data_IF_768548434741
#
_entry.id   IF_768548434741
#
_cell.length_a   1.000
_cell.length_b   1.000
_cell.length_c   1.000
_cell.angle_alpha   90.00
_cell.angle_beta   90.00
_cell.angle_gamma   90.00
#
_symmetry.space_group_name_H-M   'P 1'
#
loop_
_entity.id
_entity.type
_entity.pdbx_description
1 polymer ?
#
# COMPACT_ATOMS: atom_id res chain seq x y z
N UNK A 1 -23.07 -23.21 -7.31
CA UNK A 1 -22.62 -22.09 -6.22
C UNK A 1 -22.33 -20.72 -6.90
N UNK A 2 -23.11 -19.95 -7.63
CA UNK A 2 -22.32 -18.89 -8.25
C UNK A 2 -21.13 -18.37 -7.48
N UNK A 3 -20.10 -17.88 -7.92
CA UNK A 3 -19.26 -17.48 -7.35
C UNK A 3 -19.19 -15.79 -7.29
N UNK A 4 -19.00 -15.69 -6.18
CA UNK A 4 -19.00 -14.21 -5.51
C UNK A 4 -18.63 -13.30 -5.86
N UNK A 5 -18.52 -12.57 -6.67
CA UNK A 5 -17.40 -11.10 -6.73
C UNK A 5 -17.81 -10.00 -6.03
N UNK A 6 -17.21 -9.27 -5.56
CA UNK A 6 -17.07 -7.84 -4.68
C UNK A 6 -16.92 -6.80 -5.87
N UNK A 7 -17.49 -5.81 -6.26
CA UNK A 7 -16.74 -4.62 -6.75
C UNK A 7 -16.40 -3.85 -5.84
N UNK A 8 -14.56 -3.49 -6.18
CA UNK A 8 -13.80 -2.46 -5.51
C UNK A 8 -13.10 -1.72 -6.43
N UNK A 9 -12.82 -0.67 -6.42
CA UNK A 9 -11.92 0.49 -6.26
C UNK A 9 -10.16 0.05 -5.97
N UNK A 10 -9.56 -0.72 -7.64
CA UNK A 10 -8.38 -0.49 -6.82
C UNK A 10 -7.43 0.67 -7.38
N UNK A 11 -6.39 1.05 -6.65
CA UNK A 11 -6.08 1.88 -7.11
C UNK A 11 -4.40 1.80 -7.18
N UNK A 12 -3.81 1.91 -8.42
CA UNK A 12 -2.47 2.07 -9.15
C UNK A 12 -1.66 3.05 -8.95
N UNK A 13 -0.61 3.30 -8.96
CA UNK A 13 0.63 3.72 -9.18
C UNK A 13 0.12 5.17 -10.29
N UNK A 14 -0.59 4.78 -11.34
CA UNK A 14 -0.50 5.69 -12.34
C UNK A 14 -2.35 5.89 -12.92
N UNK A 15 -2.75 5.01 -12.02
CA UNK A 15 -4.51 4.75 -12.65
C UNK A 15 -5.25 3.82 -11.59
N UNK A 16 -6.51 4.22 -11.66
CA UNK A 16 -7.83 4.00 -10.45
C UNK A 16 -8.25 2.96 -11.32
N UNK A 17 -8.78 1.85 -10.81
CA UNK A 17 -10.07 0.89 -11.73
C UNK A 17 -11.14 0.52 -11.02
N UNK A 18 -12.15 0.59 -11.08
CA UNK A 18 -13.27 -0.18 -10.65
C UNK A 18 -13.72 -1.59 -11.02
N UNK A 19 -13.76 -2.57 -10.61
CA UNK A 19 -13.62 -3.80 -10.91
C UNK A 19 -14.42 -4.83 -9.80
N UNK A 20 -14.95 -5.60 -10.26
CA UNK A 20 -15.58 -7.01 -10.13
C UNK A 20 -14.61 -7.79 -9.84
N UNK A 21 -14.11 -8.31 -8.60
CA UNK A 21 -13.55 -9.62 -7.97
C UNK A 21 -13.89 -10.77 -7.35
N UNK A 22 -13.33 -11.54 -7.73
CA UNK A 22 -14.19 -13.12 -7.26
C UNK A 22 -13.78 -13.22 -5.68
N UNK A 23 -14.13 -13.21 -4.79
CA UNK A 23 -14.10 -12.98 -3.05
C UNK A 23 -13.77 -14.21 -2.74
N UNK A 24 -13.45 -15.16 -3.57
CA UNK A 24 -13.15 -16.57 -2.75
C UNK A 24 -11.71 -17.51 -3.58
N UNK A 25 -11.50 -16.07 -4.35
CA UNK A 25 -9.84 -16.43 -4.64
C UNK A 25 -8.81 -15.90 -4.15
N UNK A 26 -7.49 -16.78 -3.56
CA UNK A 26 -6.19 -16.30 -3.40
C UNK A 26 -5.77 -14.68 -3.79
N UNK A 27 -5.55 -13.59 -3.23
CA UNK A 27 -4.98 -12.38 -3.29
C UNK A 27 -3.68 -12.98 -4.35
N UNK A 28 -2.99 -13.72 -3.96
CA UNK A 28 -1.65 -13.89 -5.04
C UNK A 28 -2.20 -14.26 -6.46
N UNK A 29 -3.58 -14.82 -6.67
CA UNK A 29 -4.16 -15.48 -8.09
C UNK A 29 -4.86 -14.13 -8.76
N UNK A 30 -5.28 -13.15 -7.82
CA UNK A 30 -5.94 -11.82 -8.37
C UNK A 30 -4.79 -10.63 -8.74
N UNK A 31 -3.19 -10.84 -8.03
CA UNK A 31 -2.07 -9.65 -8.40
C UNK A 31 -2.25 -9.78 -10.28
N UNK A 32 -1.65 -10.83 -10.50
CA UNK A 32 -0.82 -10.61 -12.16
C UNK A 32 -2.53 -9.89 -12.63
N UNK A 33 -3.54 -10.86 -12.84
CA UNK A 33 -4.67 -10.10 -13.72
C UNK A 33 -4.83 -8.53 -13.27
N UNK A 34 -5.08 -7.94 -12.35
CA UNK A 34 -4.88 -6.33 -11.71
C UNK A 34 -3.84 -5.94 -11.99
N UNK A 35 -2.55 -6.08 -12.35
CA UNK A 35 -1.26 -5.57 -13.00
C UNK A 35 -1.10 -5.42 -14.08
N UNK A 36 -1.93 -6.45 -15.10
CA UNK A 36 -2.30 -6.30 -16.42
C UNK A 36 -3.15 -5.25 -16.29
N UNK A 37 -4.41 -5.50 -15.96
CA UNK A 37 -5.73 -4.30 -16.23
C UNK A 37 -5.16 -2.69 -16.00
N UNK A 38 -4.25 -2.78 -15.01
CA UNK A 38 -3.64 -1.38 -14.73
C UNK A 38 -2.27 -1.24 -15.38
N UNK A 39 -2.33 -1.80 -16.31
CA UNK A 39 -0.98 -1.60 -17.06
C UNK A 39 0.51 -1.42 -16.11
N UNK A 40 0.50 -2.06 -15.16
CA UNK A 40 1.65 -1.90 -14.22
C UNK A 40 2.48 -3.34 -14.02
N UNK A 41 2.09 -4.20 -14.99
CA UNK A 41 2.72 -5.47 -15.18
C UNK A 41 3.37 -5.40 -16.34
N UNK A 42 4.53 -6.66 -15.58
CA UNK A 42 5.08 -7.02 -17.48
C UNK A 42 5.42 -7.84 -18.25
N UNK A 43 3.86 -8.52 -17.55
CA UNK A 43 3.36 -10.21 -18.35
C UNK A 43 4.21 -10.82 -18.33
N UNK A 44 4.85 -10.86 -17.31
CA UNK A 44 5.83 -11.99 -16.35
C UNK A 44 5.50 -12.16 -15.27
N UNK A 45 4.41 -13.63 -14.84
CA UNK A 45 3.97 -14.24 -14.08
C UNK A 45 5.11 -13.90 -12.82
N UNK A 46 6.43 -14.50 -12.90
CA UNK A 46 7.32 -14.46 -11.55
C UNK A 46 7.51 -12.72 -10.86
N UNK A 47 7.67 -11.95 -12.08
CA UNK A 47 7.96 -10.68 -11.81
C UNK A 47 6.47 -9.32 -11.23
N UNK A 48 5.37 -10.34 -11.58
CA UNK A 48 4.17 -9.94 -11.92
C UNK A 48 3.53 -10.83 -10.19
N UNK A 49 4.37 -10.94 -9.46
CA UNK A 49 3.81 -12.23 -8.34
C UNK A 49 3.96 -11.09 -7.27
N UNK A 50 3.05 -12.17 -6.03
CA UNK A 50 3.03 -11.53 -4.74
C UNK A 50 4.02 -11.54 -3.82
N UNK A 51 5.40 -11.81 -4.21
CA UNK A 51 6.89 -11.24 -3.68
C UNK A 51 6.85 -9.89 -4.03
N UNK A 52 6.62 -9.86 -5.28
CA UNK A 52 7.01 -7.69 -5.84
C UNK A 52 5.72 -7.20 -5.48
N UNK A 53 4.52 -7.29 -5.62
CA UNK A 53 3.58 -6.60 -5.21
C UNK A 53 2.54 -7.19 -4.32
N UNK A 54 1.68 -6.27 -3.98
CA UNK A 54 0.82 -6.29 -2.96
C UNK A 54 -0.60 -5.37 -3.09
N UNK A 55 -1.27 -6.34 -2.61
CA UNK A 55 -2.53 -6.00 -2.76
C UNK A 55 -3.25 -5.41 -0.78
N UNK A 56 -3.39 -3.92 -0.93
CA UNK A 56 -4.36 -4.10 0.42
C UNK A 56 -5.01 -2.60 0.89
N UNK A 57 -5.64 -2.87 1.77
CA UNK A 57 -7.11 -1.74 1.81
C UNK A 57 -6.45 -0.40 1.38
N UNK A 58 -7.07 0.78 1.75
CA UNK A 58 -6.46 1.93 1.45
C UNK A 58 -5.99 2.34 2.88
N UNK A 59 -5.18 3.13 3.53
CA UNK A 59 -4.84 3.50 4.70
C UNK A 59 -4.00 1.93 5.68
N UNK A 60 -4.25 0.89 4.72
CA UNK A 60 -3.64 0.13 5.57
C UNK A 60 -1.84 0.19 5.95
N UNK A 61 -1.31 -0.57 6.97
CA UNK A 61 0.23 -0.39 6.75
C UNK A 61 0.64 -1.44 6.28
N UNK A 62 0.12 -2.71 6.38
CA UNK A 62 0.51 -4.03 5.82
C UNK A 62 -0.36 -4.66 4.32
N UNK A 63 0.07 -4.75 3.25
CA UNK A 63 -0.74 -5.61 2.17
C UNK A 63 -1.53 -6.74 3.13
N UNK A 64 -2.39 -7.29 2.13
CA UNK A 64 -3.40 -8.13 2.47
C UNK A 64 -2.10 -9.75 2.47
N UNK A 65 -2.68 -10.91 3.46
CA UNK A 65 -1.62 -11.75 2.92
C UNK A 65 -1.99 -12.71 1.75
N UNK A 66 -1.27 -12.82 0.73
CA UNK A 66 -1.12 -13.39 -0.79
C UNK A 66 -1.69 -15.04 -0.73
N UNK A 67 -2.41 -15.70 0.33
CA UNK A 67 -3.05 -16.95 0.25
C UNK A 67 -4.62 -16.74 1.36
N UNK A 68 -4.70 -14.99 1.74
CA UNK A 68 -6.17 -14.52 2.12
C UNK A 68 -7.12 -14.74 0.89
N UNK A 69 -8.26 -14.49 1.06
CA UNK A 69 -9.01 -14.33 -0.16
C UNK A 69 -10.07 -12.71 0.37
N UNK A 70 -10.05 -11.94 -0.59
CA UNK A 70 -11.24 -10.86 -0.44
C UNK A 70 -11.97 -11.07 1.18
N UNK A 71 -13.40 -12.15 0.58
CA UNK A 71 -13.76 -12.50 2.01
C UNK A 71 -13.22 -12.53 3.03
N UNK A 72 -11.86 -13.16 3.18
CA UNK A 72 -10.95 -13.33 4.63
C UNK A 72 -11.00 -12.17 5.38
N UNK A 73 -10.50 -11.38 4.07
CA UNK A 73 -10.01 -9.83 4.47
C UNK A 73 -11.07 -8.72 4.66
N UNK A 74 -12.57 -9.44 4.81
CA UNK A 74 -13.65 -8.96 5.13
C UNK A 74 -13.69 -7.63 4.08
N UNK A 75 -13.06 -7.64 3.14
CA UNK A 75 -13.03 -6.68 1.82
C UNK A 75 -14.37 -6.89 1.01
N UNK A 76 -15.34 -5.63 1.07
CA UNK A 76 -16.83 -5.48 0.96
C UNK A 76 -16.82 -4.37 -0.41
N UNK A 77 -17.71 -4.60 -0.90
CA UNK A 77 -18.18 -3.91 -2.10
C UNK A 77 -18.02 -2.29 -1.95
N UNK A 78 -17.58 -1.52 -3.01
CA UNK A 78 -17.22 0.16 -3.19
C UNK A 78 -16.26 0.41 -2.27
N UNK A 79 -15.08 -0.65 -1.59
CA UNK A 79 -14.03 -0.80 -0.69
C UNK A 79 -12.87 -0.20 -2.07
N UNK A 80 -12.05 0.44 -1.49
CA UNK A 80 -11.29 0.99 -1.59
C UNK A 80 -9.67 0.44 -1.68
N UNK A 81 -9.03 -0.38 -2.35
CA UNK A 81 -7.65 -1.14 -2.31
C UNK A 81 -6.38 -0.21 -2.95
N UNK A 82 -5.55 -0.63 -2.94
CA UNK A 82 -3.90 0.00 -2.80
C UNK A 82 -2.98 -1.25 -3.35
N UNK A 83 -2.91 -1.43 -4.63
CA UNK A 83 -2.22 -2.15 -5.47
C UNK A 83 -0.52 -0.99 -5.75
N UNK A 84 0.15 -1.95 -4.65
CA UNK A 84 1.81 -1.35 -4.99
C UNK A 84 3.19 -2.39 -4.45
N UNK A 85 4.36 -2.16 -5.27
CA UNK A 85 5.20 -2.51 -4.89
C UNK A 85 5.64 -3.41 -3.21
N UNK A 86 5.94 -4.20 -3.21
CA UNK A 86 6.54 -5.04 -1.66
C UNK A 86 7.54 -3.74 -0.99
N UNK A 87 8.22 -3.31 -1.98
CA UNK A 87 9.40 -2.50 -1.26
C UNK A 87 8.65 -1.05 -0.88
N UNK A 88 7.69 -0.81 -1.84
CA UNK A 88 7.18 0.77 -1.00
C UNK A 88 6.09 0.40 -0.17
N UNK A 89 5.66 -0.61 -0.13
CA UNK A 89 5.13 -1.30 1.13
C UNK A 89 6.06 -0.92 2.41
N UNK A 90 6.95 -1.74 2.64
CA UNK A 90 8.61 -1.49 3.46
C UNK A 90 8.32 -0.44 3.92
N UNK A 91 9.05 1.07 2.74
CA UNK A 91 9.09 1.54 3.26
C UNK A 91 8.13 2.60 4.04
N UNK A 92 6.52 2.20 3.33
CA UNK A 92 5.80 3.32 4.15
C UNK A 92 5.62 2.67 5.64
N UNK A 93 6.69 1.77 6.48
CA UNK A 93 6.56 1.12 7.94
C UNK A 93 8.03 1.96 7.89
N UNK A 94 8.67 2.14 7.79
CA UNK A 94 10.27 2.50 8.13
C UNK A 94 9.20 4.11 8.61
N UNK A 95 9.09 4.27 10.53
CA UNK A 95 9.04 5.71 10.87
C UNK A 95 9.50 6.33 10.69
N UNK A 96 9.21 7.88 10.02
CA UNK A 96 10.59 8.99 9.97
C UNK A 96 11.37 8.99 11.24
N UNK A 97 12.13 8.53 10.92
CA UNK A 97 13.50 8.52 11.89
C UNK A 97 13.54 9.98 11.48
N UNK A 98 13.60 10.49 12.74
CA UNK A 98 13.56 11.80 12.84
C UNK A 98 14.88 12.08 13.27
N UNK A 99 16.04 11.76 12.62
CA UNK A 99 17.32 11.82 13.04
C UNK A 99 17.64 13.18 14.34
N UNK A 100 17.87 13.83 15.41
CA UNK A 100 18.20 14.74 15.35
C UNK A 100 19.19 15.13 15.05
N UNK A 101 19.73 16.23 13.97
CA UNK A 101 20.53 16.23 13.15
C UNK A 101 22.08 17.24 14.10
N UNK A 102 21.40 17.63 15.41
CA UNK A 102 22.61 18.37 15.89
C UNK A 102 21.70 18.22 17.48
N UNK A 103 22.73 17.70 18.44
CA UNK A 103 22.57 17.63 19.77
C UNK A 103 23.66 19.11 20.36
N UNK A 104 23.51 20.41 19.82
CA UNK A 104 24.48 21.47 20.19
C UNK A 104 24.33 21.83 21.70
N UNK A 105 25.06 21.83 22.60
CA UNK A 105 24.96 22.25 24.07
C UNK A 105 24.49 23.71 24.26
N UNK A 106 23.05 23.93 24.54
CA UNK A 106 23.45 25.65 24.74
C UNK A 106 24.25 26.06 26.11
N UNK A 107 24.86 27.01 25.73
CA UNK A 107 25.54 27.30 27.31
C UNK A 107 25.24 27.28 28.26
N UNK A 108 23.96 26.97 28.77
CA UNK A 108 23.64 26.69 30.33
C UNK A 108 23.04 25.21 30.33
N UNK A 109 23.43 24.48 29.41
CA UNK A 109 23.07 22.86 29.41
C UNK A 109 22.01 22.13 29.77
N UNK A 110 20.32 22.95 29.39
CA UNK A 110 19.14 22.64 28.77
C UNK A 110 18.57 23.32 28.04
N UNK A 111 18.86 22.97 26.73
CA UNK A 111 18.11 24.05 25.37
C UNK A 111 17.72 23.24 24.40
N UNK A 112 16.92 22.27 24.39
CA UNK A 112 16.41 21.60 22.86
C UNK A 112 15.37 22.67 22.16
N UNK A 113 16.14 22.93 20.45
CA UNK A 113 15.53 24.02 20.15
C UNK A 113 14.90 23.24 19.09
N UNK A 114 13.63 23.16 18.52
CA UNK A 114 12.88 22.70 17.54
C UNK A 114 12.95 23.28 16.55
N UNK A 115 13.76 23.07 15.00
CA UNK A 115 13.58 23.76 13.86
C UNK A 115 12.54 23.15 13.14
N UNK A 116 11.32 23.78 12.65
CA UNK A 116 10.46 23.10 12.01
C UNK A 116 11.30 23.33 10.11
N UNK A 117 11.07 22.04 9.49
CA UNK A 117 12.07 21.87 8.14
C UNK A 117 11.48 23.10 7.37
N UNK A 118 11.84 23.96 7.07
CA UNK A 118 11.04 24.73 5.49
C UNK A 118 10.65 23.96 4.68
N UNK A 119 9.46 24.49 4.82
CA UNK A 119 8.45 23.78 3.98
C UNK A 119 7.04 23.66 4.11
N UNK A 120 6.29 24.20 5.65
CA UNK A 120 4.92 23.89 6.15
C UNK A 120 4.01 24.86 5.27
N UNK A 121 3.26 25.42 4.44
CA UNK A 121 2.04 25.97 3.79
C UNK A 121 1.24 25.73 5.03
N UNK A 122 0.87 26.13 5.81
CA UNK A 122 -0.84 25.28 6.84
C UNK A 122 -1.77 25.84 5.93
N UNK A 123 -2.70 24.78 5.83
CA UNK A 123 -4.37 25.32 5.71
C UNK A 123 -4.96 24.99 6.47
#
# INVERSE_FOLDING_TARGET
MGERTTRVTVRGAQADIDVDLPNAVPIQDLLPVLLMALAMGTGNPTLDSAEVWGLGKLGATQPLAPQMTLMAAQVFDGEELRLQDMAAWRQSQQPQRTVPQAIEPDEHGLGVRWQPVEGWQEF
#
